data_IF_544628697825
#
_entry.id   IF_544628697825
#
_cell.length_a   1.000
_cell.length_b   1.000
_cell.length_c   1.000
_cell.angle_alpha   90.00
_cell.angle_beta   90.00
_cell.angle_gamma   90.00
#
_symmetry.space_group_name_H-M   'P 1'
#
loop_
_entity.id
_entity.type
_entity.pdbx_description
1 polymer ?
#
# COMPACT_ATOMS: atom_id res chain seq x y z
N UNK A 1 -8.40 35.34 -14.02
CA UNK A 1 -6.80 34.29 -13.50
C UNK A 1 -7.23 32.79 -12.66
N UNK A 2 -8.54 33.09 -11.94
CA UNK A 2 -9.04 31.98 -11.57
C UNK A 2 -10.13 30.99 -12.17
N UNK A 3 -11.13 31.58 -12.83
CA UNK A 3 -11.83 30.53 -13.81
C UNK A 3 -10.80 30.33 -14.93
N UNK A 4 -9.98 30.55 -15.19
CA UNK A 4 -8.69 29.96 -16.59
C UNK A 4 -8.36 28.88 -16.05
N UNK A 5 -7.91 28.93 -14.45
CA UNK A 5 -7.10 27.33 -13.77
C UNK A 5 -8.15 26.22 -13.80
N UNK A 6 -9.46 26.58 -13.00
CA UNK A 6 -10.28 25.57 -13.18
C UNK A 6 -10.63 24.86 -14.33
N UNK A 7 -10.40 25.37 -15.35
CA UNK A 7 -11.12 24.57 -16.92
C UNK A 7 -9.33 24.25 -17.47
N UNK A 8 -8.29 23.97 -16.51
CA UNK A 8 -7.43 23.53 -17.09
C UNK A 8 -6.79 21.84 -15.81
N UNK A 9 -7.89 21.91 -15.12
CA UNK A 9 -7.88 20.94 -14.34
C UNK A 9 -8.54 19.59 -14.72
N UNK A 10 -9.80 20.36 -15.18
CA UNK A 10 -10.79 19.53 -16.13
C UNK A 10 -10.64 18.39 -17.59
N UNK A 11 -9.28 19.37 -17.97
CA UNK A 11 -9.03 18.39 -19.04
C UNK A 11 -7.35 17.98 -19.23
N UNK A 12 -6.99 18.20 -17.95
CA UNK A 12 -5.77 17.48 -18.01
C UNK A 12 -5.56 16.42 -17.20
N UNK A 13 -6.89 15.84 -16.07
CA UNK A 13 -6.84 14.43 -15.08
C UNK A 13 -8.00 13.77 -16.08
N UNK A 14 -9.12 14.00 -16.99
CA UNK A 14 -9.81 12.95 -16.99
C UNK A 14 -9.91 12.41 -18.67
N UNK A 15 -9.07 13.06 -19.64
CA UNK A 15 -8.63 12.52 -20.60
C UNK A 15 -7.55 11.33 -20.62
N UNK A 16 -6.84 11.15 -20.08
CA UNK A 16 -5.61 9.78 -19.86
C UNK A 16 -6.61 8.72 -19.18
N UNK A 17 -7.20 9.17 -17.99
CA UNK A 17 -8.03 7.49 -17.42
C UNK A 17 -9.25 7.69 -18.62
N UNK A 18 -9.91 8.21 -19.30
CA UNK A 18 -10.61 7.41 -19.90
C UNK A 18 -10.33 6.40 -21.10
N UNK A 19 -8.95 6.18 -21.32
CA UNK A 19 -8.49 5.23 -22.71
C UNK A 19 -8.00 4.26 -22.43
N UNK A 20 -7.20 4.12 -20.98
CA UNK A 20 -6.44 2.94 -20.70
C UNK A 20 -7.15 2.30 -19.74
N UNK A 21 -8.20 2.10 -19.23
CA UNK A 21 -8.80 1.61 -18.53
C UNK A 21 -10.15 0.86 -19.49
N UNK A 22 -10.50 1.39 -20.68
CA UNK A 22 -10.94 0.64 -21.85
C UNK A 22 -10.11 -0.18 -22.96
N UNK A 23 -8.68 -0.06 -22.92
CA UNK A 23 -7.82 -0.90 -23.14
C UNK A 23 -7.85 -2.06 -22.76
N UNK A 24 -7.30 -2.10 -21.40
CA UNK A 24 -6.66 -3.18 -20.78
C UNK A 24 -7.96 -4.32 -20.01
N UNK A 25 -9.26 -4.30 -20.35
CA UNK A 25 -10.12 -4.66 -19.73
C UNK A 25 -10.89 -5.81 -20.89
N UNK A 26 -10.84 -5.84 -22.09
CA UNK A 26 -10.78 -6.36 -23.25
C UNK A 26 -12.82 -6.21 -23.47
N UNK A 27 -13.38 -4.79 -22.56
CA UNK A 27 -14.82 -4.76 -22.29
C UNK A 27 -15.89 -4.42 -23.68
N UNK A 28 -15.97 -4.88 -24.90
CA UNK A 28 -16.60 -4.13 -26.15
C UNK A 28 -17.88 -4.56 -25.54
N UNK A 29 -18.59 -3.69 -24.37
CA UNK A 29 -20.29 -3.76 -24.62
C UNK A 29 -20.40 -1.86 -23.74
N UNK A 30 -21.08 -0.96 -24.39
CA UNK A 30 -21.13 0.31 -24.85
C UNK A 30 -22.12 1.23 -23.18
N UNK A 31 -22.99 -0.20 -22.85
CA UNK A 31 -23.88 0.90 -21.93
C UNK A 31 -23.32 0.70 -20.36
N UNK A 32 -23.11 -0.09 -19.78
CA UNK A 32 -22.15 0.13 -18.73
C UNK A 32 -20.79 0.95 -18.56
N UNK A 33 -20.13 1.12 -19.24
CA UNK A 33 -19.48 1.78 -19.00
C UNK A 33 -19.74 3.51 -19.72
N UNK A 34 -20.65 3.41 -19.99
CA UNK A 34 -21.54 5.17 -19.83
C UNK A 34 -22.24 5.65 -18.72
N UNK A 35 -22.73 4.37 -17.59
CA UNK A 35 -23.17 4.64 -16.82
C UNK A 35 -22.24 4.74 -15.63
N UNK A 36 -20.97 3.60 -15.59
CA UNK A 36 -19.77 4.28 -14.41
C UNK A 36 -19.19 5.59 -14.95
N UNK A 37 -19.19 6.32 -16.14
CA UNK A 37 -18.19 7.60 -16.47
C UNK A 37 -19.31 8.80 -16.37
N UNK A 38 -20.30 8.32 -16.42
CA UNK A 38 -22.03 9.37 -15.79
C UNK A 38 -21.94 9.21 -14.32
N UNK A 39 -21.64 8.78 -13.53
CA UNK A 39 -21.29 8.27 -12.23
C UNK A 39 -20.15 9.15 -11.50
N UNK A 40 -19.26 8.70 -12.29
CA UNK A 40 -17.81 9.66 -11.72
C UNK A 40 -17.84 10.70 -12.52
N UNK A 41 -18.57 10.95 -13.50
CA UNK A 41 -18.67 12.77 -13.56
C UNK A 41 -19.61 13.45 -12.86
N UNK A 42 -20.44 12.95 -12.18
CA UNK A 42 -21.59 13.38 -11.37
C UNK A 42 -20.77 13.38 -9.72
N UNK A 43 -19.65 12.82 -9.52
CA UNK A 43 -19.19 12.88 -8.35
C UNK A 43 -18.25 13.76 -8.40
N UNK A 44 -17.46 13.86 -9.22
CA UNK A 44 -16.76 15.07 -9.77
C UNK A 44 -16.92 16.34 -9.54
N UNK A 45 -18.26 16.31 -9.88
CA UNK A 45 -19.15 18.00 -10.06
C UNK A 45 -19.33 17.54 -8.90
N UNK A 46 -20.37 17.02 -7.88
CA UNK A 46 -20.27 17.10 -6.73
C UNK A 46 -19.41 17.78 -5.62
N UNK A 47 -18.38 17.11 -5.94
CA UNK A 47 -17.17 17.88 -5.49
C UNK A 47 -16.48 18.39 -5.39
N UNK A 48 -16.22 19.27 -6.80
CA UNK A 48 -16.09 20.70 -7.13
C UNK A 48 -17.37 21.65 -6.65
N UNK A 49 -18.67 21.39 -6.75
CA UNK A 49 -19.39 21.85 -6.02
C UNK A 49 -19.54 22.47 -4.73
N UNK A 50 -19.38 21.07 -3.60
CA UNK A 50 -19.09 21.39 -2.47
C UNK A 50 -18.05 21.92 -1.89
N UNK A 51 -16.44 21.79 -3.02
CA UNK A 51 -15.42 22.56 -2.66
C UNK A 51 -15.98 24.32 -2.89
N UNK A 52 -16.59 24.34 -3.74
CA UNK A 52 -16.88 26.13 -3.89
C UNK A 52 -17.71 26.65 -3.05
N UNK A 53 -18.81 25.77 -2.60
CA UNK A 53 -19.52 26.03 -1.53
C UNK A 53 -19.13 26.41 0.29
N UNK A 54 -17.40 25.18 0.26
CA UNK A 54 -17.17 25.46 1.24
C UNK A 54 -16.55 26.61 1.64
N UNK A 55 -16.11 27.37 0.32
CA UNK A 55 -15.50 28.67 0.80
C UNK A 55 -16.01 29.50 1.54
N UNK A 56 -15.62 30.38 2.27
CA UNK A 56 -16.17 31.05 3.28
C UNK A 56 -15.81 32.03 2.38
N UNK A 57 -17.59 32.74 3.22
CA UNK A 57 -17.91 34.27 2.18
C UNK A 57 -16.70 35.19 2.60
N UNK A 58 -15.73 35.31 3.61
CA UNK A 58 -15.06 36.00 4.08
C UNK A 58 -13.72 36.50 2.80
N UNK A 59 -13.58 36.20 1.83
CA UNK A 59 -12.60 37.19 0.72
C UNK A 59 -13.78 38.13 0.04
N UNK A 60 -14.56 38.94 0.79
CA UNK A 60 -15.12 40.15 0.00
C UNK A 60 -15.36 41.21 0.98
N UNK A 61 -14.80 41.21 2.35
CA UNK A 61 -14.52 42.40 3.08
C UNK A 61 -13.48 42.53 3.94
N UNK A 62 -12.41 42.79 3.67
CA UNK A 62 -11.41 43.56 4.21
C UNK A 62 -9.50 43.26 3.96
N UNK A 63 -9.65 43.82 2.45
CA UNK A 63 -8.74 43.84 1.35
C UNK A 63 -7.70 44.97 1.75
N UNK A 64 -7.20 45.26 2.92
CA UNK A 64 -5.88 46.24 3.62
C UNK A 64 -5.09 45.76 4.50
N UNK A 65 -3.69 45.55 4.22
CA UNK A 65 -2.39 45.98 4.85
C UNK A 65 -1.79 44.36 5.13
N UNK A 66 -1.07 43.36 4.50
CA UNK A 66 0.59 43.13 4.43
C UNK A 66 0.62 42.63 3.32
N UNK A 67 1.87 43.07 2.56
CA UNK A 67 1.53 41.73 1.25
C UNK A 67 2.83 40.61 1.60
N UNK A 68 3.35 40.03 2.81
CA UNK A 68 3.72 38.71 3.13
C UNK A 68 3.16 38.29 3.67
N UNK A 69 2.32 38.13 4.28
CA UNK A 69 1.22 36.86 5.12
C UNK A 69 0.20 36.75 4.30
N UNK A 70 -0.35 37.26 3.39
CA UNK A 70 -1.22 37.58 2.48
C UNK A 70 -0.73 36.19 1.29
N UNK A 71 0.30 36.25 1.15
CA UNK A 71 0.74 35.27 0.20
C UNK A 71 1.55 33.61 0.50
N UNK A 72 1.47 33.96 2.15
CA UNK A 72 2.05 32.72 2.86
C UNK A 72 0.50 32.03 3.31
N UNK A 73 -0.76 32.56 3.67
CA UNK A 73 -1.59 31.94 3.67
C UNK A 73 -2.56 31.57 2.88
N UNK A 74 -2.09 32.36 1.34
CA UNK A 74 -2.64 32.12 0.24
C UNK A 74 -2.19 30.58 -0.16
N UNK A 75 -0.64 30.52 0.02
CA UNK A 75 -0.05 29.17 -0.20
C UNK A 75 -0.37 28.13 0.74
N UNK A 76 -0.30 28.45 1.81
CA UNK A 76 -0.77 27.09 3.07
C UNK A 76 -2.25 26.81 2.68
N UNK A 77 -3.27 27.56 2.38
CA UNK A 77 -4.56 27.12 2.20
C UNK A 77 -4.93 26.79 0.50
N UNK A 78 -4.36 27.29 -0.30
CA UNK A 78 -3.70 26.07 -1.40
C UNK A 78 -2.95 24.77 -1.37
N UNK A 79 -2.25 24.46 -0.40
CA UNK A 79 -1.44 23.69 0.12
C UNK A 79 -2.65 22.58 0.63
N UNK A 80 -3.68 22.81 2.21
CA UNK A 80 -4.71 22.11 2.58
C UNK A 80 -5.60 21.84 1.80
N UNK A 81 -5.93 23.05 0.69
CA UNK A 81 -6.91 21.98 -0.33
C UNK A 81 -6.56 21.21 -1.23
N UNK A 82 -5.20 21.27 -1.67
CA UNK A 82 -4.14 20.12 -2.33
C UNK A 82 -4.60 19.12 -1.46
N UNK A 83 -4.30 18.89 0.10
CA UNK A 83 -4.28 17.57 0.55
C UNK A 83 -5.82 16.80 0.91
N UNK A 84 -6.76 18.28 1.06
CA UNK A 84 -7.76 17.60 1.12
C UNK A 84 -8.72 17.17 -0.53
N UNK A 85 -7.96 17.57 -1.43
CA UNK A 85 -8.28 17.17 -2.56
C UNK A 85 -7.70 15.59 -3.10
N UNK A 86 -6.42 15.37 -2.83
CA UNK A 86 -6.00 14.00 -2.22
C UNK A 86 -6.29 13.24 -1.76
N UNK A 87 -6.90 13.44 -0.59
CA UNK A 87 -7.85 12.70 0.43
C UNK A 87 -8.94 12.00 -0.07
N UNK A 88 -9.90 12.99 -0.80
CA UNK A 88 -11.23 12.57 -1.52
C UNK A 88 -11.03 12.12 -2.74
N UNK A 89 -10.07 12.19 -3.45
CA UNK A 89 -9.14 10.90 -4.38
C UNK A 89 -9.09 9.93 -3.89
N UNK A 90 -8.33 10.24 -2.90
CA UNK A 90 -7.74 8.19 -2.42
C UNK A 90 -9.25 7.84 -1.76
N UNK A 91 -10.49 8.16 -1.15
CA UNK A 91 -11.40 7.96 -1.23
C UNK A 91 -12.76 7.64 -1.90
N UNK A 92 -12.56 8.06 -2.96
CA UNK A 92 -13.65 8.15 -4.31
C UNK A 92 -12.66 7.07 -4.82
N UNK A 93 -11.28 6.67 -5.11
CA UNK A 93 -10.55 5.78 -5.49
C UNK A 93 -11.44 4.21 -4.72
N UNK A 94 -11.32 4.38 -3.30
CA UNK A 94 -11.69 2.93 -2.57
C UNK A 94 -13.38 3.15 -2.98
N UNK A 95 -14.07 3.76 -3.16
CA UNK A 95 -15.23 3.60 -3.28
C UNK A 95 -15.49 2.83 -4.81
N UNK A 96 -14.75 3.28 -5.70
CA UNK A 96 -14.91 3.15 -7.09
C UNK A 96 -14.84 1.28 -6.93
N UNK A 97 -13.42 1.09 -6.44
CA UNK A 97 -12.69 -0.17 -5.98
C UNK A 97 -14.27 -1.47 -5.87
N UNK A 98 -14.72 -0.78 -4.40
CA UNK A 98 -16.01 -1.52 -3.51
C UNK A 98 -16.80 -1.68 -5.10
N UNK A 99 -17.32 -0.79 -6.08
CA UNK A 99 -18.10 -0.26 -6.73
C UNK A 99 -17.57 -1.61 -7.77
N UNK A 100 -16.36 -1.70 -8.42
CA UNK A 100 -16.37 -2.91 -9.46
C UNK A 100 -15.98 -3.96 -8.77
N UNK A 101 -15.79 -4.20 -7.39
CA UNK A 101 -15.74 -5.75 -6.39
C UNK A 101 -17.17 -5.98 -7.10
N UNK A 102 -18.31 -4.92 -6.20
CA UNK A 102 -19.57 -5.59 -6.31
C UNK A 102 -20.17 -5.84 -7.79
N UNK A 103 -19.49 -5.29 -8.64
CA UNK A 103 -19.94 -5.44 -10.25
C UNK A 103 -19.19 -7.51 -10.71
N UNK A 104 -17.88 -7.50 -10.49
CA UNK A 104 -17.49 -8.72 -10.66
C UNK A 104 -17.49 -9.03 -9.97
N UNK A 105 -18.14 -9.12 -8.91
CA UNK A 105 -19.14 -10.36 -7.95
C UNK A 105 -20.20 -10.83 -9.11
N UNK A 106 -21.31 -9.56 -9.05
CA UNK A 106 -22.32 -10.24 -10.22
C UNK A 106 -22.05 -11.09 -11.82
N UNK A 107 -20.62 -10.52 -12.40
CA UNK A 107 -20.39 -10.86 -13.44
C UNK A 107 -20.19 -12.55 -13.25
N UNK A 108 -19.61 -12.85 -11.81
CA UNK A 108 -18.67 -14.34 -11.58
C UNK A 108 -20.61 -15.07 -11.48
N UNK A 109 -21.55 -14.22 -10.60
CA UNK A 109 -22.61 -15.40 -10.46
C UNK A 109 -23.66 -15.38 -11.37
N UNK A 110 -23.05 -14.69 -12.69
CA UNK A 110 -24.04 -14.75 -13.81
C UNK A 110 -23.10 -15.85 -14.96
N UNK A 111 -21.85 -16.12 -14.53
CA UNK A 111 -20.74 -16.17 -15.56
C UNK A 111 -20.47 -17.88 -15.22
N UNK A 112 -21.10 -18.80 -14.26
CA UNK A 112 -21.12 -19.96 -13.63
C UNK A 112 -21.16 -21.40 -14.62
N UNK A 113 -21.07 -20.54 -15.90
CA UNK A 113 -21.32 -21.50 -16.98
C UNK A 113 -20.57 -21.46 -18.36
N UNK A 114 -18.94 -21.68 -18.30
CA UNK A 114 -18.39 -22.21 -19.40
C UNK A 114 -16.91 -22.69 -19.16
N UNK A 115 -16.55 -24.03 -18.98
CA UNK A 115 -14.97 -24.34 -19.31
C UNK A 115 -13.87 -23.89 -19.03
N UNK A 116 -12.74 -25.25 -18.75
CA UNK A 116 -11.58 -26.02 -18.84
C UNK A 116 -10.43 -24.98 -18.79
N UNK A 117 -9.05 -25.44 -18.09
CA UNK A 117 -8.36 -25.04 -17.71
C UNK A 117 -6.96 -25.25 -19.21
N UNK A 118 -5.93 -25.07 -19.10
CA UNK A 118 -4.73 -25.21 -19.96
C UNK A 118 -4.08 -25.55 -19.13
N UNK A 119 -3.04 -26.92 -18.86
CA UNK A 119 -1.74 -27.17 -18.40
C UNK A 119 -0.54 -26.48 -19.42
N UNK A 120 0.10 -25.34 -18.66
CA UNK A 120 1.57 -24.92 -18.87
C UNK A 120 2.60 -25.71 -18.20
N UNK A 121 3.47 -25.65 -19.15
CA UNK A 121 4.97 -26.72 -19.21
C UNK A 121 6.16 -25.78 -17.98
N UNK A 122 6.81 -26.85 -17.44
CA UNK A 122 7.71 -27.03 -17.04
C UNK A 122 9.28 -26.42 -17.66
N UNK A 123 9.45 -25.08 -17.00
CA UNK A 123 11.05 -24.28 -17.41
C UNK A 123 11.71 -24.75 -16.55
N UNK A 124 13.19 -25.07 -16.96
CA UNK A 124 14.59 -25.41 -16.51
C UNK A 124 14.73 -24.27 -14.62
N UNK A 125 15.01 -24.68 -13.81
CA UNK A 125 15.59 -24.85 -12.66
C UNK A 125 16.79 -23.69 -12.86
N UNK A 126 16.67 -22.38 -12.43
CA UNK A 126 17.79 -21.34 -12.07
C UNK A 126 18.53 -21.70 -10.93
N UNK A 127 19.61 -22.04 -11.60
CA UNK A 127 21.19 -22.30 -10.17
C UNK A 127 21.15 -21.39 -9.87
N UNK A 128 20.92 -20.73 -8.93
CA UNK A 128 21.06 -19.69 -8.17
C UNK A 128 22.80 -20.25 -7.57
N UNK A 129 23.58 -18.73 -8.01
CA UNK A 129 25.08 -19.05 -7.97
C UNK A 129 25.28 -19.58 -5.93
N UNK A 130 26.28 -19.88 -5.75
CA UNK A 130 26.60 -20.29 -4.12
C UNK A 130 26.71 -18.92 -3.51
N UNK A 131 26.02 -18.98 -2.17
CA UNK A 131 26.29 -17.82 -1.61
C UNK A 131 28.11 -17.31 -1.40
N UNK A 132 27.79 -16.30 -1.93
CA UNK A 132 29.60 -15.52 -1.28
C UNK A 132 29.65 -14.92 0.06
N UNK A 133 31.04 -15.80 0.06
CA UNK A 133 31.08 -15.69 1.76
C UNK A 133 30.56 -14.55 2.48
N UNK A 134 30.09 -14.47 3.34
CA UNK A 134 29.86 -13.72 4.38
C UNK A 134 29.91 -12.42 4.42
N UNK A 135 29.47 -11.55 3.47
CA UNK A 135 29.87 -9.95 3.44
C UNK A 135 29.45 -9.67 4.55
N UNK A 136 28.66 -9.74 5.72
CA UNK A 136 28.01 -9.25 7.05
C UNK A 136 26.35 -7.99 5.96
N UNK A 137 26.37 -8.39 4.96
CA UNK A 137 25.01 -7.70 4.32
C UNK A 137 24.00 -8.54 4.42
N UNK A 138 22.89 -8.04 4.88
CA UNK A 138 21.69 -8.66 4.93
C UNK A 138 20.49 -8.05 4.32
N UNK A 139 19.77 -8.58 3.53
CA UNK A 139 18.19 -7.63 2.80
C UNK A 139 17.47 -8.57 3.37
N UNK A 140 16.31 -7.46 4.03
CA UNK A 140 14.58 -8.20 4.48
C UNK A 140 14.29 -7.81 3.61
N UNK A 141 13.46 -8.71 2.72
CA UNK A 141 12.43 -8.61 1.70
C UNK A 141 11.31 -8.74 2.97
N UNK A 142 10.52 -7.73 2.78
CA UNK A 142 9.22 -7.86 3.77
C UNK A 142 7.96 -7.47 2.80
N UNK A 143 6.84 -7.98 2.74
CA UNK A 143 5.38 -7.86 1.81
C UNK A 143 4.64 -7.23 2.89
N UNK A 144 3.74 -6.07 2.31
CA UNK A 144 2.62 -5.69 3.24
C UNK A 144 1.30 -5.74 2.55
N UNK A 145 0.16 -6.06 3.14
CA UNK A 145 -1.25 -5.97 2.43
C UNK A 145 -1.98 -7.11 2.16
N UNK A 146 -0.78 -8.44 2.16
CA UNK A 146 -1.71 -9.82 1.75
C UNK A 146 -2.10 -10.52 3.20
N UNK A 147 -3.29 -11.25 2.81
CA UNK A 147 -2.44 -12.42 1.81
C UNK A 147 -3.20 -12.57 0.76
N UNK A 148 -2.67 -12.47 -0.25
CA UNK A 148 -3.30 -12.25 -1.86
C UNK A 148 -3.01 -13.67 -2.28
N UNK A 149 -3.53 -13.88 -3.60
CA UNK A 149 -3.07 -14.60 -4.31
C UNK A 149 -1.39 -14.27 -5.43
N UNK A 150 -0.98 -12.89 -4.80
CA UNK A 150 0.15 -12.87 -4.90
C UNK A 150 1.06 -13.46 -4.07
N UNK A 151 0.61 -13.55 -2.70
CA UNK A 151 1.17 -14.16 -1.88
C UNK A 151 1.78 -15.36 -1.83
N UNK A 152 1.16 -15.93 -2.68
CA UNK A 152 1.20 -17.62 -3.21
C UNK A 152 2.60 -17.45 -3.99
N UNK A 153 2.16 -17.07 -5.58
CA UNK A 153 3.09 -16.51 -6.37
C UNK A 153 4.55 -16.36 -5.61
N UNK A 154 4.60 -15.10 -4.35
CA UNK A 154 5.90 -14.88 -3.86
C UNK A 154 6.25 -15.85 -2.93
N UNK A 155 5.57 -16.51 -2.31
CA UNK A 155 5.74 -18.09 -1.44
C UNK A 155 6.82 -19.06 -2.28
N UNK A 156 6.13 -19.38 -3.55
CA UNK A 156 7.03 -20.47 -4.63
C UNK A 156 8.32 -19.58 -4.65
N UNK A 157 8.16 -17.92 -5.02
CA UNK A 157 9.83 -17.65 -5.91
C UNK A 157 10.55 -18.24 -4.48
N UNK A 158 10.01 -17.42 -3.07
CA UNK A 158 11.31 -17.25 -2.25
C UNK A 158 11.61 -19.03 -1.71
N UNK A 159 11.00 -20.19 -1.99
CA UNK A 159 10.73 -21.20 -1.83
C UNK A 159 11.91 -21.66 -2.98
N UNK A 160 11.62 -21.33 -3.97
CA UNK A 160 12.54 -21.75 -5.26
C UNK A 160 13.61 -21.40 -5.55
N UNK A 161 14.33 -19.96 -4.14
CA UNK A 161 15.73 -19.45 -3.83
C UNK A 161 16.12 -19.47 -2.51
N UNK A 162 15.49 -20.73 -1.68
CA UNK A 162 15.43 -21.01 -0.24
C UNK A 162 15.43 -19.77 0.72
N UNK A 163 14.86 -19.11 0.41
CA UNK A 163 15.26 -17.59 1.08
C UNK A 163 13.92 -17.35 1.82
N UNK A 164 14.36 -17.08 2.90
CA UNK A 164 13.18 -16.40 4.21
C UNK A 164 12.87 -14.58 4.06
N UNK A 165 11.35 -14.35 3.80
CA UNK A 165 10.96 -12.71 4.01
C UNK A 165 10.21 -12.78 5.76
N UNK A 166 9.76 -11.37 5.47
CA UNK A 166 9.00 -11.23 6.39
C UNK A 166 7.29 -10.80 5.84
N UNK A 167 6.06 -11.36 6.34
CA UNK A 167 4.93 -10.85 5.77
C UNK A 167 4.26 -10.07 6.91
N UNK A 168 3.85 -8.80 6.35
CA UNK A 168 2.83 -7.63 7.37
C UNK A 168 1.46 -7.88 6.93
N UNK A 169 0.72 -9.03 7.19
CA UNK A 169 -0.49 -9.39 6.96
C UNK A 169 -1.77 -8.64 7.86
N UNK A 170 -2.80 -8.34 6.72
CA UNK A 170 -4.09 -8.00 6.94
C UNK A 170 -5.03 -9.58 7.29
N UNK A 171 -6.52 -9.28 8.43
CA UNK A 171 -7.14 -9.96 8.04
C UNK A 171 -8.04 -10.16 7.32
N UNK A 172 -7.55 -11.78 6.33
CA UNK A 172 -8.25 -11.77 4.79
C UNK A 172 -9.26 -13.31 5.23
N UNK A 173 -10.44 -13.68 5.72
CA UNK A 173 -11.17 -14.57 5.76
C UNK A 173 -10.93 -15.22 4.97
N UNK A 174 -11.22 -16.60 4.95
CA UNK A 174 -11.03 -17.78 3.69
C UNK A 174 -9.17 -18.03 4.06
N UNK A 175 -8.30 -16.94 3.67
CA UNK A 175 -6.89 -17.16 3.43
C UNK A 175 -6.02 -17.97 4.74
N UNK A 176 -6.49 -18.45 5.46
CA UNK A 176 -6.00 -18.82 6.96
C UNK A 176 -5.03 -19.88 6.45
N UNK A 177 -5.07 -20.77 5.42
CA UNK A 177 -3.95 -21.97 4.97
C UNK A 177 -2.61 -20.91 4.63
N UNK A 178 -3.15 -19.65 3.81
CA UNK A 178 -2.06 -18.86 3.78
C UNK A 178 -0.91 -18.07 4.76
N UNK A 179 -1.66 -18.01 5.72
CA UNK A 179 -1.01 -17.66 7.29
C UNK A 179 -0.04 -18.70 7.95
N UNK A 180 -0.73 -20.18 7.74
CA UNK A 180 -0.07 -21.42 7.87
C UNK A 180 1.11 -21.33 6.69
N UNK A 181 0.95 -21.46 5.81
CA UNK A 181 2.19 -21.61 4.71
C UNK A 181 3.16 -20.69 5.03
N UNK A 182 3.29 -19.51 5.45
CA UNK A 182 3.80 -18.35 5.77
C UNK A 182 4.67 -18.73 6.60
N UNK A 183 3.91 -19.30 8.17
CA UNK A 183 5.00 -20.24 8.94
C UNK A 183 5.48 -21.07 8.44
N UNK A 184 4.69 -21.97 8.58
CA UNK A 184 5.63 -23.17 8.02
C UNK A 184 6.67 -23.48 7.10
N UNK A 185 6.49 -22.74 5.91
CA UNK A 185 7.75 -22.63 4.55
C UNK A 185 9.06 -21.26 5.71
N UNK A 186 9.07 -21.07 6.75
CA UNK A 186 10.06 -20.55 8.26
C UNK A 186 10.27 -18.89 7.52
N UNK A 187 9.20 -18.26 7.46
CA UNK A 187 8.68 -16.82 6.90
C UNK A 187 8.37 -16.05 8.16
N UNK A 188 8.74 -14.80 8.40
CA UNK A 188 8.14 -14.74 9.87
C UNK A 188 6.71 -13.52 9.60
N UNK A 189 5.71 -14.16 9.74
CA UNK A 189 4.32 -13.65 10.19
C UNK A 189 4.16 -12.56 11.07
N UNK A 190 3.95 -11.19 10.52
CA UNK A 190 4.02 -10.05 11.57
C UNK A 190 2.24 -9.21 11.17
N UNK A 191 2.44 -8.20 11.73
CA UNK A 191 0.49 -7.56 12.05
C UNK A 191 0.77 -6.30 11.18
N UNK A 192 0.15 -5.95 10.25
CA UNK A 192 -0.27 -4.86 10.06
C UNK A 192 -1.47 -4.26 10.25
N UNK A 193 -2.59 -5.13 9.82
CA UNK A 193 -3.62 -4.42 10.60
C UNK A 193 -4.88 -5.34 10.24
N UNK A 194 -6.15 -5.32 10.99
CA UNK A 194 -7.11 -6.12 10.70
C UNK A 194 -8.17 -5.61 9.52
N UNK A 195 -8.28 -4.26 9.89
CA UNK A 195 -9.18 -3.87 8.83
C UNK A 195 -8.19 -3.60 7.25
N UNK A 196 -7.45 -2.21 7.80
CA UNK A 196 -6.66 -1.79 7.00
C UNK A 196 -7.63 -0.60 6.40
N UNK A 197 -8.58 0.11 7.48
CA UNK A 197 -9.41 1.05 7.17
C UNK A 197 -8.56 2.71 7.71
N UNK A 198 -7.99 3.18 7.46
CA UNK A 198 -7.55 4.33 7.89
C UNK A 198 -8.37 5.40 8.93
N UNK A 199 -9.71 5.43 8.29
CA UNK A 199 -10.40 5.88 9.44
C UNK A 199 -11.22 5.27 9.97
N UNK A 200 -10.73 4.19 10.57
CA UNK A 200 -11.19 3.39 11.96
C UNK A 200 -10.26 3.18 12.07
N UNK A 201 -9.28 2.76 12.11
CA UNK A 201 -7.68 2.36 12.94
C UNK A 201 -7.16 3.94 13.40
N UNK A 202 -7.19 4.83 13.04
CA UNK A 202 -6.54 6.29 13.52
C UNK A 202 -7.70 6.67 13.98
N UNK A 203 -8.66 6.51 14.46
CA UNK A 203 -9.48 7.47 15.55
C UNK A 203 -8.99 7.80 16.88
N UNK A 204 -8.38 6.65 17.33
CA UNK A 204 -8.68 6.65 19.09
C UNK A 204 -7.26 5.81 18.96
N UNK A 205 -5.97 5.85 20.02
CA UNK A 205 -4.71 4.60 20.61
C UNK A 205 -6.11 3.13 20.72
N UNK A 206 -7.16 3.18 21.18
CA UNK A 206 -7.62 2.20 21.74
C UNK A 206 -8.48 1.62 20.31
N UNK A 207 -9.07 1.95 18.98
CA UNK A 207 -9.20 1.39 18.00
C UNK A 207 -8.32 0.89 16.94
N UNK A 208 -6.97 1.64 17.59
CA UNK A 208 -5.58 1.09 16.86
C UNK A 208 -5.24 -0.41 17.59
N UNK A 209 -5.54 -0.16 18.78
CA UNK A 209 -4.65 -1.63 19.39
C UNK A 209 -5.88 -2.49 19.10
N UNK A 210 -7.14 -2.16 19.52
CA UNK A 210 -8.27 -3.29 19.05
C UNK A 210 -8.28 -4.23 17.78
N UNK A 211 -7.87 -3.62 16.59
CA UNK A 211 -7.56 -3.79 15.28
C UNK A 211 -6.06 -4.73 15.47
N UNK A 212 -5.63 -4.23 15.76
CA UNK A 212 -4.31 -4.84 15.98
C UNK A 212 -4.51 -6.23 17.13
N UNK A 213 -5.03 -6.42 17.93
CA UNK A 213 -5.54 -7.36 18.77
C UNK A 213 -6.55 -8.58 17.90
N UNK A 214 -7.19 -7.69 17.19
CA UNK A 214 -8.17 -9.05 16.19
C UNK A 214 -7.37 -9.44 15.54
N UNK A 215 -5.89 -9.24 14.82
CA UNK A 215 -5.46 -10.02 13.91
C UNK A 215 -4.26 -11.02 14.53
N UNK A 216 -4.03 -10.38 15.51
CA UNK A 216 -3.00 -11.38 16.82
C UNK A 216 -3.89 -12.93 17.19
N UNK A 217 -5.09 -12.48 17.63
CA UNK A 217 -5.51 -13.57 17.66
C UNK A 217 -5.99 -14.65 16.28
N UNK A 218 -6.51 -13.92 15.81
CA UNK A 218 -6.42 -14.67 14.11
C UNK A 218 -5.56 -15.31 13.94
N UNK A 219 -4.11 -14.97 13.56
CA UNK A 219 -2.80 -15.62 13.27
C UNK A 219 -2.57 -16.46 14.62
N UNK A 220 -2.75 -16.24 15.47
CA UNK A 220 -2.65 -17.27 16.87
C UNK A 220 -3.51 -18.38 16.73
N UNK A 221 -4.40 -18.11 16.65
CA UNK A 221 -5.72 -19.61 15.70
C UNK A 221 -5.69 -20.30 14.95
N UNK A 222 -4.93 -19.50 14.01
CA UNK A 222 -4.83 -20.37 12.58
C UNK A 222 -3.24 -20.70 12.52
N UNK A 223 -2.31 -20.23 13.39
CA UNK A 223 -0.63 -20.73 13.07
C UNK A 223 -0.60 -21.73 14.80
N UNK A 224 -0.86 -21.23 15.92
CA UNK A 224 -0.04 -21.38 16.86
C UNK A 224 0.97 -20.53 17.59
N UNK A 225 1.35 -19.61 16.32
CA UNK A 225 2.82 -18.20 16.45
C UNK A 225 1.98 -16.76 17.22
N UNK A 226 2.31 -16.29 18.31
CA UNK A 226 2.13 -15.03 18.68
C UNK A 226 2.79 -14.22 17.99
N UNK A 227 2.54 -13.23 17.05
CA UNK A 227 3.36 -12.03 16.38
C UNK A 227 3.35 -11.37 17.36
N UNK A 228 5.11 -10.91 17.45
CA UNK A 228 5.70 -9.74 18.33
C UNK A 228 5.56 -8.58 17.45
N UNK A 229 6.22 -8.50 16.43
CA UNK A 229 6.11 -7.25 15.13
C UNK A 229 5.21 -7.15 14.36
N UNK A 230 4.97 -5.89 13.94
CA UNK A 230 4.48 -5.01 13.22
C UNK A 230 4.72 -3.94 12.44
N UNK A 231 3.94 -3.35 11.48
CA UNK A 231 4.50 -2.27 11.02
C UNK A 231 3.03 -1.43 10.49
N UNK A 232 2.72 -0.35 10.87
CA UNK A 232 1.86 1.09 10.45
C UNK A 232 1.54 0.63 9.34
N UNK A 233 -0.05 0.91 8.84
CA UNK A 233 -0.20 1.51 7.76
C UNK A 233 0.10 2.58 7.51
N UNK A 234 0.76 2.70 6.22
CA UNK A 234 1.16 3.95 5.45
C UNK A 234 2.45 4.33 6.45
N UNK A 235 2.88 3.50 7.29
CA UNK A 235 4.33 3.65 8.42
C UNK A 235 4.10 4.58 9.22
N UNK A 236 4.88 4.62 9.99
CA UNK A 236 5.01 5.37 11.53
C UNK A 236 5.03 6.83 11.83
N UNK A 237 5.68 7.48 10.54
CA UNK A 237 5.40 9.27 10.21
C UNK A 237 4.00 9.38 8.89
N UNK A 238 3.20 8.24 9.48
CA UNK A 238 2.13 8.91 8.26
C UNK A 238 1.49 9.91 8.88
N UNK A 239 1.13 11.00 7.77
CA UNK A 239 0.13 12.28 8.59
C UNK A 239 -1.33 12.13 7.62
N UNK A 240 -1.33 10.99 7.29
CA UNK A 240 -2.68 10.54 6.80
C UNK A 240 -3.74 10.55 7.94
N UNK A 241 -3.61 9.62 9.31
CA UNK A 241 -3.82 9.50 10.41
C UNK A 241 -4.65 10.70 11.34
N UNK A 242 -3.80 11.92 10.86
CA UNK A 242 -3.67 13.59 11.23
C UNK A 242 -5.42 13.90 11.19
N UNK A 243 -5.67 13.19 9.92
CA UNK A 243 -7.26 13.91 9.77
C UNK A 243 -8.29 12.81 10.55
N UNK A 244 -8.33 11.98 11.13
CA UNK A 244 -8.88 11.47 11.71
C UNK A 244 -8.45 11.83 13.48
N UNK A 245 -7.54 11.12 14.17
CA UNK A 245 -7.10 10.90 15.50
C UNK A 245 -6.43 12.62 15.75
N UNK A 246 -6.46 13.11 15.01
CA UNK A 246 -5.31 14.85 15.05
C UNK A 246 -3.86 14.34 15.19
N UNK A 247 -2.69 15.59 15.26
CA UNK A 247 -1.54 15.44 14.90
C UNK A 247 -0.89 14.61 15.73
N UNK A 248 -1.15 14.73 17.10
CA UNK A 248 -0.81 13.37 17.88
C UNK A 248 -1.08 11.95 17.90
N UNK A 249 -1.80 11.40 17.32
CA UNK A 249 -2.38 10.24 16.89
C UNK A 249 -1.01 9.09 16.58
N UNK A 250 -0.32 9.57 15.73
CA UNK A 250 1.14 8.42 16.00
C UNK A 250 1.97 8.46 16.73
N UNK A 251 2.21 9.66 17.30
CA UNK A 251 2.72 9.58 18.56
C UNK A 251 2.60 8.44 19.77
N UNK A 252 1.12 8.87 20.22
CA UNK A 252 0.42 7.77 20.99
C UNK A 252 0.18 6.74 21.09
N UNK A 253 0.33 6.55 19.71
CA UNK A 253 -0.24 4.86 19.18
C UNK A 253 1.08 4.64 19.53
N UNK A 254 2.50 4.81 18.85
CA UNK A 254 3.60 3.82 19.17
C UNK A 254 3.54 4.31 20.32
N UNK A 255 4.10 4.75 21.79
CA UNK A 255 3.29 5.06 22.94
C UNK A 255 2.70 3.94 23.42
N UNK A 256 1.78 3.29 23.39
CA UNK A 256 0.69 2.25 23.50
C UNK A 256 1.39 1.54 22.78
N UNK A 257 1.57 1.52 21.81
CA UNK A 257 2.41 -0.16 20.86
C UNK A 257 3.65 -0.93 21.68
N UNK A 258 4.31 0.05 21.92
CA UNK A 258 5.46 -0.24 22.61
C UNK A 258 5.05 -1.02 24.17
N UNK A 259 4.37 -0.06 24.52
CA UNK A 259 4.02 -0.48 25.98
C UNK A 259 3.61 -1.46 26.22
N UNK A 260 2.41 -2.16 25.17
CA UNK A 260 1.67 -3.36 24.75
C UNK A 260 3.03 -4.31 24.57
N UNK A 261 4.05 -4.22 24.13
CA UNK A 261 5.29 -5.29 23.79
C UNK A 261 5.36 -4.87 22.49
N UNK A 262 4.58 -5.18 21.62
CA UNK A 262 5.02 -5.19 20.00
C UNK A 262 6.60 -4.28 19.61
N UNK A 263 7.18 -4.84 18.68
CA UNK A 263 8.27 -4.37 17.83
C UNK A 263 7.48 -3.61 16.62
N UNK A 264 7.88 -2.33 16.61
CA UNK A 264 7.18 -2.03 14.71
C UNK A 264 8.46 -1.78 14.02
N UNK A 265 7.91 -2.20 12.82
CA UNK A 265 9.29 -1.86 11.87
C UNK A 265 8.93 -0.61 10.38
N UNK A 266 9.66 0.02 10.34
CA UNK A 266 9.46 0.38 9.05
C UNK A 266 10.12 0.21 7.66
N UNK A 267 10.69 0.82 6.65
CA UNK A 267 11.24 0.34 6.01
C UNK A 267 12.77 1.70 5.55
N UNK A 268 13.73 1.40 5.00
CA UNK A 268 14.56 2.03 4.12
C UNK A 268 14.64 1.74 2.91
N UNK A 269 14.00 1.29 1.92
CA UNK A 269 13.93 1.22 0.86
C UNK A 269 12.71 0.65 0.56
N UNK A 270 12.30 1.77 -0.52
CA UNK A 270 10.73 1.85 -1.02
C UNK A 270 10.92 1.26 -2.43
N UNK A 271 10.30 -0.03 -2.97
CA UNK A 271 10.31 -0.37 -4.11
C UNK A 271 9.29 0.34 -5.18
N UNK A 272 8.56 1.15 -4.96
CA UNK A 272 7.89 1.66 -5.48
C UNK A 272 6.32 1.20 -6.14
N UNK A 273 6.46 0.25 -5.26
CA UNK A 273 4.98 -0.68 -6.09
C UNK A 273 3.36 -0.21 -5.30
N UNK A 274 3.84 0.55 -4.86
CA UNK A 274 2.46 1.51 -4.35
C UNK A 274 2.71 2.47 -4.94
N UNK A 275 3.18 2.99 -5.67
CA UNK A 275 3.22 4.66 -6.11
C UNK A 275 1.99 4.64 -7.61
N UNK A 276 1.43 3.04 -7.60
CA UNK A 276 0.14 3.22 -8.71
C UNK A 276 -0.33 1.73 -8.40
N UNK A 277 -1.73 2.03 -8.61
CA UNK A 277 -2.50 0.28 -8.57
C UNK A 277 -1.59 -0.75 -8.71
N UNK A 278 -1.02 -0.77 -9.70
CA UNK A 278 0.14 -1.62 -10.34
C UNK A 278 1.01 -0.82 -11.20
N UNK A 279 2.14 -0.82 -10.87
CA UNK A 279 3.39 -0.72 -11.17
C UNK A 279 4.57 -1.21 -12.08
N UNK A 280 5.01 -0.84 -13.01
CA UNK A 280 5.95 -1.23 -13.92
C UNK A 280 7.24 -2.22 -13.18
N UNK A 281 7.23 -3.39 -13.27
CA UNK A 281 7.44 -4.28 -13.23
C UNK A 281 9.74 -3.47 -12.64
N UNK A 282 10.10 -2.77 -14.00
CA UNK A 282 11.36 -2.49 -13.76
C UNK A 282 11.54 -1.85 -13.28
N UNK A 283 10.82 -0.67 -12.80
CA UNK A 283 10.28 0.44 -12.20
C UNK A 283 10.78 0.01 -10.17
N UNK A 284 9.84 -1.28 -10.33
CA UNK A 284 10.30 -1.91 -8.54
C UNK A 284 11.82 -2.65 -8.53
N UNK A 285 12.31 -3.02 -9.88
CA UNK A 285 13.64 -3.88 -9.87
C UNK A 285 14.50 -2.61 -9.56
N UNK A 286 14.81 -1.44 -10.35
CA UNK A 286 15.51 -0.44 -10.47
C UNK A 286 15.23 0.38 -8.78
N UNK A 287 14.07 0.74 -8.18
CA UNK A 287 13.85 0.81 -6.77
C UNK A 287 14.79 0.40 -6.08
N UNK A 288 14.44 -1.15 -6.11
CA UNK A 288 14.96 -1.98 -4.97
C UNK A 288 16.54 -2.03 -5.27
N UNK A 289 17.26 -2.40 -6.20
CA UNK A 289 18.48 -2.29 -5.94
C UNK A 289 19.22 -0.80 -5.94
N UNK A 290 18.66 0.12 -6.80
CA UNK A 290 19.61 1.15 -6.55
C UNK A 290 19.53 1.39 -5.04
N UNK A 291 18.51 1.57 -4.24
CA UNK A 291 18.56 1.92 -2.65
C UNK A 291 19.20 1.47 -1.78
N UNK A 292 19.56 -0.43 -2.50
CA UNK A 292 19.73 -1.44 -1.83
C UNK A 292 21.53 -1.02 -1.76
N UNK A 293 22.18 -0.66 -3.07
CA UNK A 293 23.59 -0.58 -3.04
C UNK A 293 24.58 -0.31 -2.24
N UNK A 294 23.96 0.99 -1.46
CA UNK A 294 25.20 1.60 -0.22
C UNK A 294 24.63 1.07 0.99
N UNK A 295 23.68 0.11 1.30
CA UNK A 295 23.04 -0.71 2.63
C UNK A 295 23.91 -1.77 3.00
N UNK A 296 24.19 -1.40 4.23
CA UNK A 296 24.26 -2.91 4.99
C UNK A 296 23.08 -4.00 5.29
N UNK A 297 21.95 -2.94 5.43
CA UNK A 297 20.71 -3.74 6.47
C UNK A 297 19.49 -3.35 5.85
N UNK A 298 19.52 -3.18 4.55
CA UNK A 298 17.62 -2.46 3.68
C UNK A 298 16.86 -3.34 4.24
N UNK A 299 15.74 -2.83 4.71
CA UNK A 299 14.64 -3.38 4.80
C UNK A 299 13.89 -3.14 3.85
N UNK A 300 13.52 -3.60 3.22
CA UNK A 300 12.55 -3.57 1.26
C UNK A 300 11.23 -3.78 1.44
N UNK A 301 10.69 -2.70 1.87
CA UNK A 301 9.29 -2.47 1.23
C UNK A 301 8.77 -3.05 0.00
N UNK A 302 7.50 -3.99 0.15
CA UNK A 302 6.68 -4.48 -1.57
C UNK A 302 5.56 -4.44 -0.50
N UNK A 303 4.54 -5.01 -1.67
CA UNK A 303 3.29 -5.42 -1.48
C UNK A 303 2.81 -6.58 -1.96
N UNK A 304 1.91 -7.51 -1.18
CA UNK A 304 1.19 -8.50 -2.08
C UNK A 304 0.16 -8.70 -1.64
N UNK A 305 -0.61 -7.32 -1.84
CA UNK A 305 -2.10 -7.63 -1.91
C UNK A 305 -2.54 -7.62 -3.25
N UNK A 306 -3.80 -7.72 -4.11
CA UNK A 306 -4.27 -8.07 -5.00
C UNK A 306 -3.98 -7.46 -6.34
N UNK A 307 -3.77 -5.95 -6.16
CA UNK A 307 -3.58 -5.63 -7.29
C UNK A 307 -2.11 -5.56 -7.36
N UNK A 308 -1.00 -5.89 -6.82
CA UNK A 308 0.27 -5.91 -7.06
C UNK A 308 0.92 -6.71 -7.83
N UNK A 309 0.42 -7.21 -9.11
CA UNK A 309 0.41 -8.37 -9.47
C UNK A 309 2.06 -8.31 -10.31
N UNK A 310 2.55 -7.43 -10.51
CA UNK A 310 3.99 -7.14 -10.97
C UNK A 310 5.31 -7.54 -10.00
N UNK A 311 4.63 -7.00 -8.53
CA UNK A 311 5.47 -7.17 -7.28
C UNK A 311 6.42 -8.69 -7.55
N UNK A 312 5.44 -10.19 -7.12
CA UNK A 312 5.85 -11.68 -7.54
C UNK A 312 6.78 -11.32 -9.02
N UNK A 313 6.46 -10.88 -9.91
CA UNK A 313 7.35 -10.75 -10.98
C UNK A 313 8.74 -10.09 -11.06
N UNK A 314 9.05 -8.90 -10.31
CA UNK A 314 9.98 -8.53 -9.95
C UNK A 314 10.74 -8.91 -9.09
N UNK A 315 10.13 -10.17 -8.54
CA UNK A 315 10.83 -10.66 -6.95
C UNK A 315 12.37 -11.31 -7.52
N UNK A 316 12.10 -12.59 -8.67
CA UNK A 316 13.54 -13.08 -9.46
C UNK A 316 14.46 -12.35 -9.52
N UNK A 317 14.26 -10.91 -10.24
CA UNK A 317 15.35 -10.90 -10.45
C UNK A 317 15.91 -9.40 -9.46
N UNK A 318 14.73 -9.10 -8.58
CA UNK A 318 15.42 -8.88 -7.01
C UNK A 318 16.26 -9.12 -6.30
N UNK A 319 16.08 -10.77 -6.22
CA UNK A 319 16.98 -11.63 -5.38
C UNK A 319 18.03 -11.50 -6.15
N UNK A 320 18.48 -11.83 -7.19
CA UNK A 320 19.12 -11.98 -8.08
C UNK A 320 20.41 -10.93 -8.28
N UNK A 321 19.68 -9.89 -8.11
CA UNK A 321 20.39 -8.51 -8.00
C UNK A 321 21.15 -7.82 -6.91
N UNK A 322 20.34 -8.22 -5.51
CA UNK A 322 21.01 -8.26 -4.27
C UNK A 322 21.64 -9.31 -3.87
N UNK A 323 21.69 -10.20 -4.59
CA UNK A 323 22.97 -11.20 -4.42
C UNK A 323 24.32 -11.31 -5.08
N UNK A 324 24.08 -10.49 -6.01
CA UNK A 324 25.21 -9.59 -7.05
C UNK A 324 25.42 -8.76 -6.43
N UNK A 325 24.91 -7.79 -5.35
CA UNK A 325 25.03 -6.76 -4.85
C UNK A 325 25.92 -7.36 -3.15
N UNK A 326 26.07 -8.71 -3.31
CA UNK A 326 26.55 -9.58 -2.25
C UNK A 326 26.19 -10.07 -0.79
N UNK A 327 24.24 -9.32 -0.96
CA UNK A 327 23.47 -9.83 0.28
C UNK A 327 23.18 -11.08 0.12
N UNK A 328 23.04 -11.50 1.48
CA UNK A 328 22.42 -13.04 2.12
C UNK A 328 20.82 -12.37 2.25
N UNK A 329 20.03 -13.01 2.62
CA UNK A 329 18.73 -12.86 2.76
C UNK A 329 18.29 -13.24 4.32
N UNK A 330 17.71 -12.46 4.87
CA UNK A 330 16.91 -13.05 6.10
C UNK A 330 15.89 -12.48 6.26
N UNK A 331 14.69 -13.27 7.45
CA UNK A 331 13.60 -12.88 8.24
C UNK A 331 14.07 -11.48 9.07
N UNK A 332 12.98 -10.82 8.99
CA UNK A 332 12.51 -10.12 10.83
C UNK A 332 12.36 -10.81 11.84
N UNK A 333 13.31 -10.67 12.88
CA UNK A 333 12.87 -11.28 14.55
C UNK A 333 13.25 -10.45 15.23
N UNK A 334 12.27 -10.23 16.55
CA UNK A 334 12.82 -9.62 17.66
C UNK A 334 14.02 -8.81 17.64
N UNK A 335 15.20 -9.86 17.48
CA UNK A 335 16.46 -9.29 17.51
C UNK A 335 17.22 -8.42 16.62
N UNK A 336 16.67 -8.60 15.71
CA UNK A 336 16.94 -7.61 14.40
C UNK A 336 16.94 -6.29 14.72
N UNK A 337 17.97 -5.70 14.42
CA UNK A 337 18.02 -4.22 14.64
C UNK A 337 16.72 -3.30 13.84
N UNK A 338 16.24 -2.40 14.36
CA UNK A 338 14.47 -1.65 14.17
C UNK A 338 15.18 -0.64 13.42
N UNK A 339 14.40 -0.73 12.21
CA UNK A 339 14.34 0.58 11.33
C UNK A 339 13.03 1.20 11.33
N UNK A 340 12.92 2.29 11.95
CA UNK A 340 12.00 3.46 12.58
C UNK A 340 12.19 4.91 12.17
N UNK A 341 10.83 5.48 11.31
CA UNK A 341 11.37 6.82 10.51
C UNK A 341 11.15 7.73 11.94
N UNK A 342 12.23 8.60 11.28
CA UNK A 342 12.34 9.75 12.45
C UNK A 342 10.91 10.78 12.41
N UNK A 343 10.26 10.21 13.72
CA UNK A 343 8.86 11.40 13.83
C UNK A 343 9.64 12.74 13.80
N UNK A 344 8.98 13.89 13.20
CA UNK A 344 8.77 15.17 13.10
C UNK A 344 8.86 15.96 14.03
N UNK A 345 9.12 16.06 15.08
CA UNK A 345 9.06 17.12 16.15
C UNK A 345 8.57 18.57 15.42
N UNK A 346 7.19 18.27 15.38
CA UNK A 346 7.16 19.60 14.77
C UNK A 346 7.24 20.82 16.08
#
# INVERSE_FOLDING_TARGET
MLVFFTLMCSTIFATPIKHEIALEYGLYNSEQIIDIELAIEEKITDAELAIEESIPQYITNELVNSKSEFEVFASYDLYQRKQTLLGIIDELEIEVEQQIIEIEQNVIEEGLQATDEPELSSEEKAVVPPPAEPTGKYAYLTFDDGPSDNTILILDCLKDYDIKATFFVLHVPGREDVYRRIVNEGHTIALHSSTHEYSEIYQTVDTYLADIKNLENVIVENTGVTPVILRFPGGSNNTVSHQYGGSDIMPNIIEATNAAGYIYFDWNVDSQDASKITQEKDIIVDAVLSQSANKTQPVILMHDSKFKTTTPEALPEIIEGLTQLGFSFEKITAETPVVQFSLKKE
#
